data_IF_995816816663
#
_entry.id   IF_995816816663
#
_cell.length_a   1.000
_cell.length_b   1.000
_cell.length_c   1.000
_cell.angle_alpha   90.00
_cell.angle_beta   90.00
_cell.angle_gamma   90.00
#
_symmetry.space_group_name_H-M   'P 1'
#
loop_
_entity.id
_entity.type
_entity.pdbx_description
1 polymer ?
#
# COMPACT_ATOMS: atom_id res chain seq x y z
N UNK A 1 14.65 6.04 8.47
CA UNK A 1 14.08 6.28 7.54
C UNK A 1 14.86 7.87 7.94
N UNK A 2 15.75 8.13 7.71
CA UNK A 2 16.55 9.88 8.01
C UNK A 2 17.30 10.97 6.70
N UNK A 3 17.34 9.96 5.65
CA UNK A 3 18.19 10.98 4.97
C UNK A 3 18.24 10.71 3.02
N UNK A 4 17.34 10.16 2.79
CA UNK A 4 17.25 9.68 1.17
C UNK A 4 16.40 10.39 0.92
N UNK A 5 16.12 11.58 -0.34
CA UNK A 5 15.76 12.41 -1.44
C UNK A 5 14.76 11.42 -2.24
N UNK A 6 14.88 10.18 -2.76
CA UNK A 6 14.10 9.22 -3.17
C UNK A 6 12.57 9.56 -3.12
N UNK A 7 11.83 9.87 -4.10
CA UNK A 7 10.16 9.81 -4.21
C UNK A 7 9.81 8.55 -3.68
N UNK A 8 8.77 8.28 -2.34
CA UNK A 8 8.29 7.26 -1.90
C UNK A 8 7.33 7.37 -1.23
N UNK A 9 6.60 6.65 -1.33
CA UNK A 9 4.93 5.95 -0.97
C UNK A 9 5.06 4.99 0.23
N UNK A 10 4.25 5.45 1.02
CA UNK A 10 4.43 4.77 2.09
C UNK A 10 2.91 4.33 2.16
N UNK A 11 2.82 2.64 2.54
CA UNK A 11 2.20 1.84 2.46
C UNK A 11 1.71 1.23 4.12
N UNK A 12 0.76 1.41 4.90
CA UNK A 12 0.36 1.06 6.21
C UNK A 12 -1.11 0.29 6.90
N UNK A 13 -0.56 -0.42 7.49
CA UNK A 13 -1.85 -1.16 7.99
C UNK A 13 -3.34 -0.68 8.19
N UNK A 14 -4.42 -0.60 7.64
CA UNK A 14 -5.47 0.55 8.57
C UNK A 14 -5.97 -0.69 9.93
N UNK A 15 -6.52 0.18 10.94
CA UNK A 15 -7.34 -0.95 11.87
C UNK A 15 -8.67 -1.00 11.27
N UNK A 16 -9.01 -1.90 11.68
CA UNK A 16 -10.44 -2.12 12.28
C UNK A 16 -11.33 -3.34 11.14
N UNK A 17 -10.18 -4.55 10.93
CA UNK A 17 -10.25 -5.58 10.08
C UNK A 17 -10.00 -6.71 11.39
N UNK A 18 -10.71 -7.57 12.21
CA UNK A 18 -10.36 -8.55 12.73
C UNK A 18 -10.46 -9.61 12.39
N UNK A 19 -11.45 -10.39 11.31
CA UNK A 19 -11.63 -11.56 11.16
C UNK A 19 -12.30 -11.50 9.50
N UNK A 20 -11.33 -11.68 8.55
CA UNK A 20 -11.42 -11.75 7.00
C UNK A 20 -10.46 -12.56 6.37
N UNK A 21 -10.54 -12.96 5.29
CA UNK A 21 -9.48 -13.52 4.29
C UNK A 21 -8.31 -12.68 4.29
N UNK A 22 -7.01 -13.06 3.61
CA UNK A 22 -5.84 -12.69 3.69
C UNK A 22 -6.35 -11.61 2.35
N UNK A 23 -6.73 -12.15 1.05
CA UNK A 23 -7.14 -11.21 0.19
C UNK A 23 -8.21 -10.35 0.09
N UNK A 24 -9.14 -10.37 1.67
CA UNK A 24 -10.05 -9.18 1.92
C UNK A 24 -9.51 -8.35 2.73
N UNK A 25 -8.30 -8.33 3.30
CA UNK A 25 -7.97 -7.64 4.45
C UNK A 25 -6.67 -7.15 3.68
N UNK A 26 -5.98 -7.93 2.75
CA UNK A 26 -5.28 -6.46 1.61
C UNK A 26 -5.73 -6.11 0.68
N UNK A 27 -6.90 -6.08 0.79
CA UNK A 27 -7.88 -5.25 -0.83
C UNK A 27 -8.62 -4.14 0.83
N UNK A 28 -9.00 -4.18 1.48
CA UNK A 28 -9.17 -3.19 2.85
C UNK A 28 -8.00 -2.19 2.66
N UNK A 29 -6.85 -3.10 2.87
CA UNK A 29 -5.83 -2.11 3.54
C UNK A 29 -5.10 -1.47 2.54
N UNK A 30 -5.91 -1.38 0.93
CA UNK A 30 -5.48 -1.36 -0.05
C UNK A 30 -3.94 -1.53 -0.62
N UNK A 31 -3.53 -2.95 -0.45
CA UNK A 31 -2.57 -3.80 -0.45
C UNK A 31 -2.95 -4.61 -1.87
N UNK A 32 -3.31 -4.17 -2.97
CA UNK A 32 -3.75 -5.43 -4.06
C UNK A 32 -2.71 -4.98 -5.04
N UNK A 33 -2.26 -6.03 -6.07
CA UNK A 33 -1.19 -5.57 -6.78
C UNK A 33 -1.75 -4.40 -8.01
N UNK A 34 -3.22 -4.22 -8.01
CA UNK A 34 -3.50 -3.04 -9.12
C UNK A 34 -3.28 -1.92 -7.99
N UNK A 35 -3.62 -1.58 -7.05
CA UNK A 35 -3.36 -0.35 -6.49
C UNK A 35 -1.60 -0.03 -6.19
N UNK A 36 -0.98 -1.42 -5.63
CA UNK A 36 0.70 -0.53 -5.83
C UNK A 36 0.99 -0.85 -7.18
N UNK A 37 0.93 -1.55 -8.19
CA UNK A 37 0.91 -0.92 -9.31
C UNK A 37 1.24 0.42 -9.95
N UNK A 38 -0.52 0.94 -9.83
CA UNK A 38 -0.81 2.32 -10.16
C UNK A 38 -0.14 3.29 -9.42
N UNK A 39 0.24 2.87 -8.02
CA UNK A 39 1.02 3.81 -7.22
C UNK A 39 2.38 4.39 -7.85
N UNK A 40 3.06 2.78 -7.43
CA UNK A 40 4.42 2.95 -8.39
C UNK A 40 4.42 3.79 -9.78
N UNK A 41 3.51 3.49 -10.06
CA UNK A 41 3.87 3.86 -12.22
C UNK A 41 3.69 5.88 -11.63
N UNK A 42 2.64 6.07 -10.88
CA UNK A 42 2.50 7.64 -10.76
C UNK A 42 3.54 7.77 -9.50
N UNK A 43 4.31 7.99 -8.98
CA UNK A 43 5.55 7.52 -8.22
C UNK A 43 6.48 8.50 -9.18
N UNK A 44 6.96 7.34 -9.87
CA UNK A 44 7.93 7.72 -10.93
C UNK A 44 7.74 8.78 -11.94
N UNK A 45 6.27 8.72 -12.51
CA UNK A 45 5.76 9.47 -13.71
C UNK A 45 5.44 8.57 -14.88
#
# INVERSE_FOLDING_TARGET
>A
MLRSICKRDVVAWKRGETASSAGQIMAFNGLTAEALAKRATELVG
#
